data_IF_905139907468
#
_entry.id   IF_905139907468
#
_cell.length_a   1.000
_cell.length_b   1.000
_cell.length_c   1.000
_cell.angle_alpha   90.00
_cell.angle_beta   90.00
_cell.angle_gamma   90.00
#
_symmetry.space_group_name_H-M   'P 1'
#
loop_
_entity.id
_entity.type
_entity.pdbx_description
1 polymer ?
#
# COMPACT_ATOMS: atom_id res chain seq x y z
N UNK A 1 -11.89 -46.74 -44.10
CA UNK A 1 -12.45 -44.89 -44.59
C UNK A 1 -13.35 -44.80 -43.46
N UNK A 2 -13.14 -43.70 -42.76
CA UNK A 2 -14.60 -42.60 -42.51
C UNK A 2 -13.87 -41.60 -41.92
N UNK A 3 -14.51 -40.57 -43.18
CA UNK A 3 -14.64 -39.05 -42.96
C UNK A 3 -15.51 -38.76 -42.40
N UNK A 4 -15.52 -37.59 -41.35
CA UNK A 4 -16.46 -37.03 -40.67
C UNK A 4 -15.89 -37.36 -38.61
N UNK A 5 -15.43 -36.09 -38.28
CA UNK A 5 -15.35 -35.18 -38.14
C UNK A 5 -14.21 -34.16 -38.08
N UNK A 6 -14.22 -33.40 -38.98
CA UNK A 6 -13.72 -32.02 -39.04
C UNK A 6 -13.71 -31.37 -37.87
N UNK A 7 -12.67 -30.68 -37.35
CA UNK A 7 -12.88 -29.53 -36.53
C UNK A 7 -12.80 -29.68 -35.36
N UNK A 8 -11.79 -29.65 -34.64
CA UNK A 8 -11.35 -29.23 -32.98
C UNK A 8 -10.29 -29.12 -32.83
N UNK A 9 -9.55 -28.84 -33.51
CA UNK A 9 -7.48 -27.68 -33.07
C UNK A 9 -8.33 -26.49 -32.25
N UNK A 10 -8.73 -26.88 -31.31
CA UNK A 10 -8.96 -25.84 -30.21
C UNK A 10 -7.62 -25.53 -30.09
N UNK A 11 -7.56 -24.46 -30.69
CA UNK A 11 -6.01 -23.42 -30.09
C UNK A 11 -6.54 -22.90 -28.82
N UNK A 12 -6.40 -23.93 -27.74
CA UNK A 12 -6.33 -23.58 -26.40
C UNK A 12 -5.20 -21.99 -25.66
N UNK A 13 -5.66 -20.82 -26.69
CA UNK A 13 -4.95 -19.64 -26.17
C UNK A 13 -5.29 -19.11 -24.80
N UNK A 14 -4.64 -20.01 -23.81
CA UNK A 14 -4.75 -19.61 -22.23
C UNK A 14 -4.10 -18.66 -22.50
N UNK A 15 -4.65 -17.43 -22.17
CA UNK A 15 -4.91 -15.81 -21.49
C UNK A 15 -4.44 -16.34 -20.04
N UNK A 16 -2.93 -16.41 -20.42
CA UNK A 16 -2.16 -16.16 -19.06
C UNK A 16 -1.89 -14.76 -18.47
N UNK A 17 -2.96 -14.67 -17.76
CA UNK A 17 -2.97 -13.42 -17.18
C UNK A 17 -1.80 -12.39 -16.05
N UNK A 18 -0.64 -12.17 -16.32
CA UNK A 18 0.09 -11.96 -15.46
C UNK A 18 -0.19 -10.85 -14.76
N UNK A 19 -0.61 -11.14 -13.30
CA UNK A 19 -0.60 -10.81 -12.54
C UNK A 19 0.27 -10.14 -11.88
N UNK A 20 0.56 -8.34 -12.41
CA UNK A 20 1.87 -8.09 -11.87
C UNK A 20 1.67 -7.62 -10.31
N UNK A 21 2.54 -8.32 -9.71
CA UNK A 21 2.84 -8.29 -7.52
C UNK A 21 3.24 -6.69 -7.82
N UNK A 22 2.72 -5.87 -7.30
CA UNK A 22 3.74 -4.63 -6.56
C UNK A 22 4.74 -5.25 -5.82
N UNK A 23 5.61 -4.66 -6.09
CA UNK A 23 6.95 -4.60 -5.31
C UNK A 23 6.34 -4.58 -3.61
N UNK A 24 7.08 -5.14 -2.97
CA UNK A 24 7.22 -5.15 -1.49
C UNK A 24 7.97 -3.52 -1.28
N UNK A 25 7.26 -2.14 -0.73
CA UNK A 25 8.29 -1.03 -0.23
C UNK A 25 9.20 -1.16 0.53
N UNK A 26 10.22 -0.11 0.22
CA UNK A 26 12.02 0.16 1.09
C UNK A 26 11.20 0.55 2.50
N UNK A 27 11.16 -0.10 3.65
CA UNK A 27 10.74 0.79 4.92
C UNK A 27 12.17 1.40 5.55
N UNK A 28 12.25 2.63 5.77
CA UNK A 28 13.33 3.63 6.09
C UNK A 28 12.96 4.29 7.70
N UNK A 29 13.62 4.05 8.38
CA UNK A 29 13.54 5.00 9.78
C UNK A 29 13.61 6.20 8.81
N UNK A 30 12.92 7.07 9.55
CA UNK A 30 13.39 8.84 9.26
C UNK A 30 14.71 8.87 10.30
N UNK A 31 14.71 8.90 11.38
CA UNK A 31 15.99 8.60 12.26
C UNK A 31 16.27 7.59 12.92
N UNK A 32 17.91 7.73 12.76
CA UNK A 32 18.92 6.47 13.20
C UNK A 32 18.32 6.00 14.60
N UNK A 33 17.42 7.03 15.67
CA UNK A 33 17.64 6.37 16.66
C UNK A 33 16.12 7.21 17.29
N UNK A 34 15.95 7.73 18.22
CA UNK A 34 14.84 8.10 19.07
C UNK A 34 14.39 9.91 18.29
N UNK A 35 13.89 9.86 17.82
CA UNK A 35 13.08 11.47 17.32
C UNK A 35 12.93 12.09 17.92
N UNK A 36 13.46 13.33 17.58
CA UNK A 36 13.55 14.84 18.40
C UNK A 36 12.05 15.32 18.79
N UNK A 37 12.12 16.04 19.97
CA UNK A 37 10.94 16.45 20.76
C UNK A 37 9.81 15.71 21.63
N UNK A 38 10.41 14.04 21.09
CA UNK A 38 9.44 13.66 21.56
C UNK A 38 9.70 13.49 23.54
N UNK A 39 8.24 13.79 23.90
CA UNK A 39 8.27 13.80 25.59
C UNK A 39 7.74 12.66 26.13
N UNK A 40 6.73 11.84 25.91
CA UNK A 40 6.36 10.61 26.16
C UNK A 40 6.65 9.66 25.64
N UNK A 41 7.05 8.62 26.52
CA UNK A 41 7.16 7.05 25.89
C UNK A 41 5.80 6.60 25.00
N UNK A 42 5.48 6.35 23.98
CA UNK A 42 3.94 5.86 23.35
C UNK A 42 3.87 4.46 23.58
N UNK A 43 2.60 3.58 23.48
CA UNK A 43 2.03 2.59 23.54
C UNK A 43 2.92 2.04 21.95
N UNK A 44 2.65 1.00 21.73
CA UNK A 44 2.46 0.20 20.75
C UNK A 44 1.54 0.64 19.74
N UNK A 45 2.25 0.73 17.76
CA UNK A 45 2.00 1.27 17.11
C UNK A 45 0.83 0.60 16.88
N UNK A 46 -0.54 1.33 16.70
CA UNK A 46 -1.53 0.12 16.32
C UNK A 46 -2.53 0.88 15.32
N UNK A 47 -3.68 0.00 14.58
CA UNK A 47 -4.95 0.56 14.34
C UNK A 47 -5.89 0.91 15.10
N UNK A 48 -6.07 2.04 15.45
CA UNK A 48 -7.09 2.55 16.05
C UNK A 48 -8.91 2.77 15.66
N UNK A 49 -8.60 1.94 14.26
CA UNK A 49 -9.96 1.93 13.89
C UNK A 49 -11.28 1.37 14.61
N UNK A 50 -12.03 1.47 14.82
CA UNK A 50 -13.24 0.74 15.49
C UNK A 50 -14.50 0.44 14.45
N UNK A 51 -14.85 -0.62 15.08
CA UNK A 51 -16.08 -1.28 13.58
C UNK A 51 -17.07 0.19 14.06
N UNK A 52 -17.35 0.84 14.72
CA UNK A 52 -18.14 1.84 15.28
C UNK A 52 -18.30 3.32 13.63
N UNK A 53 -16.56 3.18 13.05
CA UNK A 53 -16.55 4.65 12.80
C UNK A 53 -16.90 4.47 11.38
N UNK A 54 -17.43 5.56 10.81
CA UNK A 54 -17.93 5.80 10.10
C UNK A 54 -17.18 5.39 8.37
N UNK A 55 -17.64 4.91 7.92
CA UNK A 55 -16.98 4.31 6.21
C UNK A 55 -16.48 5.69 5.12
N UNK A 56 -15.81 5.29 4.72
CA UNK A 56 -15.43 6.64 3.83
C UNK A 56 -15.50 6.16 2.40
N UNK A 57 -16.80 6.43 1.60
CA UNK A 57 -16.79 5.65 -0.02
C UNK A 57 -17.04 4.28 0.39
N UNK A 58 -17.60 3.86 1.81
CA UNK A 58 -18.23 2.59 1.72
C UNK A 58 -17.00 1.92 2.29
N UNK A 59 -15.99 1.90 2.16
CA UNK A 59 -14.62 1.55 2.69
C UNK A 59 -13.99 1.99 4.52
N UNK A 60 -13.73 0.94 5.14
CA UNK A 60 -12.92 1.06 6.25
C UNK A 60 -11.12 1.90 5.92
N UNK A 61 -11.22 2.63 6.54
CA UNK A 61 -9.67 3.47 6.94
C UNK A 61 -9.08 3.07 7.66
N UNK A 62 -7.38 2.73 7.64
CA UNK A 62 -6.20 2.34 8.73
C UNK A 62 -6.19 3.80 9.57
N UNK A 63 -6.66 3.56 10.66
CA UNK A 63 -6.33 5.43 12.08
C UNK A 63 -5.20 4.78 12.73
N UNK A 64 -3.88 4.43 11.98
CA UNK A 64 -2.66 4.18 12.83
C UNK A 64 -2.50 5.39 13.75
N UNK A 65 -2.13 4.88 14.57
CA UNK A 65 -1.68 5.65 16.23
C UNK A 65 -0.65 5.03 16.95
N UNK A 66 -0.23 6.06 17.88
CA UNK A 66 0.78 5.62 18.44
C UNK A 66 2.41 5.86 17.47
N UNK A 67 2.54 6.08 16.52
CA UNK A 67 3.35 6.07 15.97
C UNK A 67 5.05 7.14 16.74
N UNK A 68 5.85 5.83 17.07
CA UNK A 68 6.65 6.13 17.94
C UNK A 68 8.03 6.25 17.27
N UNK A 69 8.04 5.49 16.15
CA UNK A 69 9.29 5.24 15.30
C UNK A 69 8.61 5.48 13.93
N UNK A 70 8.80 6.95 13.12
CA UNK A 70 8.49 7.18 12.20
C UNK A 70 9.29 6.86 10.84
N UNK A 71 8.33 6.15 10.18
CA UNK A 71 9.53 5.62 8.98
C UNK A 71 8.40 5.94 7.46
N UNK A 72 9.48 6.08 6.40
CA UNK A 72 9.03 6.75 5.19
C UNK A 72 9.00 5.06 4.30
N UNK A 73 7.86 4.73 4.02
CA UNK A 73 7.78 3.55 2.77
C UNK A 73 8.13 3.97 1.43
N UNK A 74 9.02 3.25 0.66
CA UNK A 74 9.71 3.83 -0.60
C UNK A 74 8.90 2.81 -1.73
N UNK A 75 7.86 3.37 -2.28
CA UNK A 75 7.26 2.88 -3.75
C UNK A 75 8.26 3.22 -4.97
N UNK A 76 8.69 2.02 -5.87
CA UNK A 76 9.44 2.03 -7.02
C UNK A 76 8.91 2.80 -7.74
N UNK A 77 8.47 3.15 -8.97
CA UNK A 77 8.13 2.61 -9.87
C UNK A 77 8.85 1.75 -11.25
N UNK A 78 7.90 0.83 -12.22
CA UNK A 78 9.00 -0.15 -12.75
C UNK A 78 10.65 0.62 -13.68
N UNK A 79 11.52 -0.03 -13.62
CA UNK A 79 12.75 0.43 -14.16
C UNK A 79 12.59 1.23 -15.31
N UNK A 80 11.99 0.68 -16.46
CA UNK A 80 11.20 1.62 -17.27
C UNK A 80 11.07 2.51 -17.36
N UNK A 81 9.83 3.30 -16.59
CA UNK A 81 8.91 4.61 -16.25
C UNK A 81 9.77 5.14 -14.54
N UNK A 82 11.24 4.83 -14.53
CA UNK A 82 12.13 5.80 -13.29
C UNK A 82 12.28 6.72 -13.91
N UNK A 83 12.05 7.92 -13.60
CA UNK A 83 12.58 9.19 -14.34
C UNK A 83 13.10 10.10 -13.22
N UNK A 84 13.50 9.33 -11.90
CA UNK A 84 14.28 10.05 -11.44
C UNK A 84 13.34 11.06 -10.21
N UNK A 85 12.17 11.56 -10.79
CA UNK A 85 11.21 12.58 -10.15
C UNK A 85 11.06 11.63 -8.51
N UNK A 86 9.93 12.30 -7.39
CA UNK A 86 9.51 11.84 -6.42
C UNK A 86 8.53 12.86 -5.73
N UNK A 87 7.51 11.83 -5.29
CA UNK A 87 6.59 12.71 -4.67
C UNK A 87 6.91 12.27 -3.02
N UNK A 88 6.27 12.95 -1.84
CA UNK A 88 6.21 12.61 -0.55
C UNK A 88 5.09 12.71 -0.02
N UNK A 89 4.39 11.63 0.11
CA UNK A 89 2.72 11.72 0.84
C UNK A 89 2.96 11.45 1.90
N UNK A 90 2.39 12.67 2.87
CA UNK A 90 2.23 12.79 3.88
C UNK A 90 0.66 12.56 4.83
N UNK A 91 0.42 11.30 4.82
CA UNK A 91 -1.20 11.01 5.59
C UNK A 91 -1.83 12.10 6.58
N UNK A 92 -2.90 12.79 6.37
CA UNK A 92 -3.11 13.54 7.70
C UNK A 92 -3.94 12.53 8.90
N UNK A 93 -4.69 12.93 9.50
CA UNK A 93 -5.26 12.74 10.56
C UNK A 93 -5.15 13.91 11.81
N UNK A 94 -4.89 15.28 11.59
CA UNK A 94 -4.26 16.08 12.18
C UNK A 94 -3.38 15.89 13.83
N UNK A 95 -2.90 15.29 13.46
CA UNK A 95 -1.58 14.97 14.86
C UNK A 95 -2.28 13.82 15.59
N UNK A 96 -3.51 13.30 15.16
CA UNK A 96 -3.81 12.17 16.50
C UNK A 96 -3.66 10.80 15.96
N UNK A 97 -3.79 10.55 14.45
CA UNK A 97 -3.58 9.30 13.80
C UNK A 97 -3.06 9.71 12.40
N UNK A 98 -2.52 8.62 11.61
CA UNK A 98 -2.29 8.63 10.56
C UNK A 98 -3.57 8.28 9.55
N UNK A 99 -4.43 8.54 8.69
CA UNK A 99 -4.87 8.62 7.88
C UNK A 99 -4.28 7.58 6.67
N UNK A 100 -3.96 5.99 7.46
CA UNK A 100 -2.72 5.59 6.31
C UNK A 100 -2.93 5.19 5.16
N UNK A 101 -3.86 4.43 5.10
CA UNK A 101 -3.98 4.05 3.69
C UNK A 101 -4.91 4.99 2.55
N UNK A 102 -6.07 5.78 2.99
CA UNK A 102 -6.96 6.63 2.20
C UNK A 102 -5.72 7.80 1.78
N UNK A 103 -5.21 8.31 2.56
CA UNK A 103 -4.27 9.55 1.96
C UNK A 103 -3.24 9.24 2.01
N UNK A 104 -2.31 7.77 2.25
CA UNK A 104 -1.19 7.26 2.37
C UNK A 104 -1.21 6.38 1.18
N UNK A 105 -1.30 5.14 1.73
CA UNK A 105 -1.11 3.66 0.39
C UNK A 105 -1.89 3.60 -0.49
N UNK A 106 -3.11 3.90 -0.47
CA UNK A 106 -4.09 4.35 -1.75
C UNK A 106 -3.20 5.20 -2.65
N UNK A 107 -2.56 6.19 -2.11
CA UNK A 107 -2.09 6.80 -3.00
C UNK A 107 -0.66 6.88 -3.79
N UNK A 108 -0.07 6.13 -2.81
CA UNK A 108 1.24 5.51 -3.64
C UNK A 108 1.21 4.61 -4.30
#
# INVERSE_FOLDING_TARGET
MNLKQFAMCSIMFGIMATTSLAATPTILNIWPGKPPGETKELPAEVDLTKDTDKLIAGKRIIKLGNVSTPQIAVYKPEKSKDTGASVIICPGGGHNILAYDLEGTEVA
#
